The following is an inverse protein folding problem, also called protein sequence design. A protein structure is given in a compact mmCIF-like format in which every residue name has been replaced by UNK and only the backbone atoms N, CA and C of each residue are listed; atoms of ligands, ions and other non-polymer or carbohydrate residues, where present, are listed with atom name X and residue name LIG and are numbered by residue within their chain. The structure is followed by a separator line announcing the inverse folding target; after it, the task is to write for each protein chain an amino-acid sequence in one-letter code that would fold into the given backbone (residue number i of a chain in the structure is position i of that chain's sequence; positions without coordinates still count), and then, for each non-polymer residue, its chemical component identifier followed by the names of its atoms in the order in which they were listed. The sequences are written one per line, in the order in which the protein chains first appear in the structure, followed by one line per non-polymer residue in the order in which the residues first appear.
data_IF_218606929028
#
_entry.id   IF_218606929028
#
_cell.length_a   1.000
_cell.length_b   1.000
_cell.length_c   1.000
_cell.angle_alpha   90.00
_cell.angle_beta   90.00
_cell.angle_gamma   90.00
#
_symmetry.space_group_name_H-M   'P 1'
#
loop_
_entity.id
_entity.type
_entity.pdbx_description
1 polymer ?
#
# COMPACT_ATOMS: atom_id res chain seq x y z
N UNK A 1 9.04 12.64 -9.60
CA UNK A 1 8.19 12.37 -10.22
C UNK A 1 8.63 11.09 -11.20
N UNK A 2 9.95 11.61 -11.55
CA UNK A 2 10.21 10.12 -12.77
C UNK A 2 10.88 8.77 -11.84
N UNK A 3 11.32 8.93 -10.67
CA UNK A 3 11.17 7.96 -9.63
C UNK A 3 9.78 7.07 -9.21
N UNK A 4 9.14 7.75 -9.15
CA UNK A 4 7.49 7.26 -8.70
C UNK A 4 6.80 6.60 -10.38
N UNK A 5 7.31 7.11 -11.03
CA UNK A 5 6.81 6.61 -12.75
C UNK A 5 7.49 5.39 -12.84
N UNK A 6 8.71 5.10 -12.82
CA UNK A 6 9.85 4.36 -13.27
C UNK A 6 9.58 3.07 -12.25
N UNK A 7 9.04 3.41 -10.53
CA UNK A 7 8.37 2.34 -10.01
C UNK A 7 7.74 2.13 -10.61
N UNK A 8 6.06 2.47 -11.08
CA UNK A 8 5.11 2.03 -11.54
C UNK A 8 5.10 1.04 -12.48
N UNK A 9 6.06 1.47 -13.65
CA UNK A 9 6.48 0.54 -14.75
C UNK A 9 7.30 -0.58 -14.09
N UNK A 10 8.11 -0.45 -12.90
CA UNK A 10 9.12 -2.03 -12.60
C UNK A 10 7.53 -2.63 -11.58
N UNK A 11 6.81 -2.59 -11.15
CA UNK A 11 5.12 -2.92 -10.60
C UNK A 11 4.59 -3.70 -11.65
N UNK A 12 4.64 -2.90 -12.92
CA UNK A 12 3.46 -3.09 -13.96
C UNK A 12 4.31 -4.27 -14.66
N UNK A 13 5.60 -4.26 -14.86
CA UNK A 13 6.74 -5.30 -15.33
C UNK A 13 6.23 -7.02 -14.55
N UNK A 14 6.67 -6.56 -13.18
CA UNK A 14 6.63 -7.39 -12.37
C UNK A 14 5.29 -7.98 -12.63
N UNK A 15 4.16 -7.70 -12.51
CA UNK A 15 2.84 -8.05 -12.31
C UNK A 15 2.62 -8.93 -13.92
N UNK A 16 3.49 -8.20 -15.12
CA UNK A 16 3.35 -9.06 -16.62
C UNK A 16 3.80 -10.14 -16.50
N UNK A 17 5.24 -10.46 -15.77
CA UNK A 17 6.48 -11.58 -15.67
C UNK A 17 5.42 -12.53 -14.65
N UNK A 18 4.69 -12.26 -13.83
CA UNK A 18 3.96 -13.06 -12.78
C UNK A 18 2.40 -13.54 -13.64
N UNK A 19 1.96 -12.86 -14.36
CA UNK A 19 0.52 -13.03 -15.27
C UNK A 19 0.53 -14.06 -16.39
N UNK A 20 2.07 -13.46 -17.11
CA UNK A 20 2.50 -14.49 -18.37
C UNK A 20 2.81 -15.71 -17.92
N UNK A 21 2.70 -16.24 -16.54
CA UNK A 21 3.34 -17.40 -16.01
C UNK A 21 4.61 -17.96 -16.81
N UNK A 22 5.84 -16.72 -16.82
CA UNK A 22 7.30 -16.59 -17.09
C UNK A 22 7.91 -17.94 -15.84
N UNK A 23 9.40 -17.88 -16.47
CA UNK A 23 10.00 -19.29 -15.79
C UNK A 23 10.70 -17.99 -14.70
N UNK A 24 10.45 -18.75 -13.29
CA UNK A 24 10.93 -18.43 -11.93
C UNK A 24 11.98 -17.81 -11.83
N UNK A 25 13.20 -17.42 -12.41
CA UNK A 25 14.23 -16.99 -12.58
C UNK A 25 13.89 -15.44 -13.82
N UNK A 26 13.07 -15.36 -14.12
CA UNK A 26 12.67 -14.02 -14.91
C UNK A 26 11.46 -13.57 -14.53
N UNK A 27 10.74 -14.19 -13.24
CA UNK A 27 9.85 -13.29 -12.69
C UNK A 27 11.01 -12.79 -11.24
N UNK A 28 11.87 -14.07 -10.67
CA UNK A 28 12.44 -13.67 -9.76
C UNK A 28 13.63 -11.88 -10.05
N UNK A 29 14.31 -11.98 -11.04
CA UNK A 29 14.61 -11.25 -11.60
C UNK A 29 13.50 -9.53 -11.80
N UNK A 30 12.48 -9.95 -12.11
CA UNK A 30 11.91 -8.66 -11.94
C UNK A 30 11.23 -8.31 -10.96
N UNK A 31 11.04 -9.13 -10.09
CA UNK A 31 11.20 -8.80 -8.33
C UNK A 31 12.41 -8.28 -8.17
N UNK A 32 13.61 -8.71 -8.27
CA UNK A 32 14.65 -7.73 -8.10
C UNK A 32 14.66 -6.38 -8.64
N UNK A 33 14.30 -6.29 -9.67
CA UNK A 33 14.53 -4.80 -10.57
C UNK A 33 13.33 -3.89 -9.50
N UNK A 34 12.02 -4.26 -9.21
CA UNK A 34 10.89 -3.72 -8.46
C UNK A 34 11.31 -3.49 -7.33
N UNK A 35 11.88 -4.24 -6.37
CA UNK A 35 12.43 -3.46 -5.34
C UNK A 35 14.25 -2.17 -4.95
N UNK A 36 14.86 -3.36 -6.37
CA UNK A 36 15.94 -1.71 -6.49
C UNK A 36 15.26 -0.38 -7.12
N UNK A 37 14.51 -0.30 -7.36
CA UNK A 37 13.10 0.60 -8.24
C UNK A 37 12.71 1.39 -6.52
N UNK A 38 11.83 0.50 -5.96
CA UNK A 38 11.76 0.91 -4.25
C UNK A 38 12.48 1.52 -3.96
N UNK A 39 13.31 0.86 -3.37
CA UNK A 39 14.90 1.56 -2.47
C UNK A 39 15.44 3.09 -2.99
N UNK A 40 15.47 2.94 -4.18
CA UNK A 40 15.50 4.21 -5.01
C UNK A 40 15.06 5.32 -5.09
N UNK A 41 13.78 4.93 -5.04
CA UNK A 41 12.79 6.01 -4.55
C UNK A 41 12.62 6.50 -3.26
N UNK A 42 12.50 5.66 -1.79
CA UNK A 42 12.41 6.11 -1.02
C UNK A 42 13.75 6.84 -0.65
N UNK A 43 14.61 6.57 -1.00
CA UNK A 43 15.60 7.24 -0.55
C UNK A 43 16.18 9.00 -1.32
N UNK A 44 14.96 8.40 -2.52
CA UNK A 44 14.92 10.23 -3.34
C UNK A 44 14.38 10.79 -2.26
N UNK A 45 12.94 10.19 -2.22
CA UNK A 45 12.10 11.06 -0.98
C UNK A 45 12.92 11.57 0.02
N UNK A 46 13.40 10.81 0.70
CA UNK A 46 14.16 10.81 2.22
C UNK A 46 14.97 11.62 2.16
N UNK A 47 16.23 11.44 1.03
CA UNK A 47 17.00 13.05 0.26
C UNK A 47 16.14 14.33 0.02
N UNK A 48 15.13 14.41 -0.09
CA UNK A 48 14.39 15.33 -0.49
C UNK A 48 13.23 16.06 -0.17
N UNK A 49 13.87 17.17 1.04
CA UNK A 49 13.09 17.83 1.80
C UNK A 49 11.87 18.55 1.86
N UNK A 50 12.42 19.46 0.46
CA UNK A 50 11.40 20.17 -0.45
C UNK A 50 10.40 19.21 -1.14
N UNK A 51 10.26 17.78 -1.56
CA UNK A 51 9.16 17.16 -2.08
C UNK A 51 8.08 17.04 -2.32
N UNK A 52 7.84 16.75 -0.76
CA UNK A 52 6.54 17.48 -0.54
C UNK A 52 5.75 18.51 -0.47
N UNK A 53 6.65 19.85 -0.53
CA UNK A 53 6.07 21.24 -0.91
C UNK A 53 5.54 21.44 -3.00
N UNK A 54 6.81 20.54 -3.43
CA UNK A 54 6.82 20.35 -4.46
C UNK A 54 5.59 19.62 -5.10
N UNK A 55 4.93 18.56 -4.32
CA UNK A 55 3.90 17.71 -4.88
C UNK A 55 3.03 18.38 -4.76
N UNK A 56 2.83 19.89 -4.07
CA UNK A 56 1.17 20.18 -3.40
C UNK A 56 0.60 21.04 -4.78
N UNK A 57 1.14 20.99 -6.27
CA UNK A 57 0.85 21.40 -7.27
C UNK A 57 -0.26 20.48 -7.87
N UNK A 58 -1.54 21.11 -8.18
CA UNK A 58 -2.84 19.99 -8.35
C UNK A 58 -2.83 18.99 -9.73
N UNK A 59 -1.75 19.75 -10.63
CA UNK A 59 -1.62 18.34 -11.95
C UNK A 59 -0.55 16.88 -11.49
N UNK A 60 -0.26 17.37 -10.30
CA UNK A 60 0.63 16.15 -9.97
C UNK A 60 -0.01 15.10 -9.25
N UNK A 61 -1.29 15.82 -8.24
CA UNK A 61 -1.89 15.18 -7.40
C UNK A 61 -2.79 14.10 -8.44
N UNK A 62 -3.42 14.17 -9.69
CA UNK A 62 -3.94 13.16 -10.29
C UNK A 62 -3.08 12.16 -11.24
N UNK A 63 -1.87 12.69 -11.71
CA UNK A 63 -0.80 11.70 -11.97
C UNK A 63 -0.15 10.56 -10.78
N UNK A 64 -0.35 10.99 -10.21
CA UNK A 64 0.21 10.68 -8.53
C UNK A 64 -0.90 9.41 -7.92
N UNK A 65 -2.35 9.62 -7.81
CA UNK A 65 -3.24 9.19 -7.53
C UNK A 65 -3.21 8.20 -8.75
N UNK A 66 -3.10 8.46 -10.36
CA UNK A 66 -2.96 7.28 -11.21
C UNK A 66 -2.09 6.46 -11.09
N UNK A 67 -0.53 6.68 -10.25
CA UNK A 67 0.66 5.80 -10.49
C UNK A 67 0.46 5.21 -9.13
N UNK A 68 -0.21 5.32 -8.12
CA UNK A 68 -0.83 4.46 -6.63
C UNK A 68 -1.45 3.87 -7.02
N UNK A 69 -2.63 4.15 -7.68
CA UNK A 69 -3.94 3.00 -7.87
C UNK A 69 -3.31 1.71 -8.62
N UNK A 70 -2.38 2.50 -9.63
CA UNK A 70 -1.73 1.36 -10.89
C UNK A 70 -0.58 0.42 -9.80
N UNK A 71 0.31 0.70 -8.89
CA UNK A 71 1.06 0.11 -8.17
C UNK A 71 0.71 -0.99 -7.35
N UNK A 72 -0.67 -0.22 -6.29
CA UNK A 72 -1.06 -1.02 -5.79
C UNK A 72 -2.16 -2.42 -6.49
N UNK A 73 -2.92 -2.19 -7.31
CA UNK A 73 -3.52 -3.03 -8.50
C UNK A 73 -2.23 -4.24 -8.88
N UNK A 74 -0.92 -3.44 -9.12
CA UNK A 74 0.01 -4.44 -9.80
C UNK A 74 0.59 -5.26 -8.64
N UNK A 75 0.67 -4.62 -7.19
CA UNK A 75 0.99 -5.54 -6.09
C UNK A 75 0.47 -6.57 -5.52
N UNK A 76 -0.48 -6.21 -6.22
CA UNK A 76 -2.29 -7.06 -5.61
C UNK A 76 -2.03 -8.36 -6.44
N UNK A 77 -2.05 -7.86 -7.81
CA UNK A 77 -1.98 -8.95 -8.45
C UNK A 77 -0.78 -10.03 -8.42
N UNK A 78 0.46 -9.43 -8.35
CA UNK A 78 1.65 -9.76 -8.08
C UNK A 78 1.92 -10.82 -6.92
N UNK A 79 1.36 -10.22 -5.41
CA UNK A 79 1.25 -11.38 -4.55
C UNK A 79 0.22 -12.42 -4.54
N UNK A 80 -0.82 -12.45 -5.23
CA UNK A 80 -2.02 -13.11 -5.46
C UNK A 80 -1.49 -14.49 -6.14
N UNK A 81 -1.03 -14.04 -7.66
CA UNK A 81 -0.30 -15.06 -8.53
C UNK A 81 1.02 -15.43 -8.00
N UNK A 82 1.79 -14.73 -7.48
CA UNK A 82 3.13 -15.25 -6.61
C UNK A 82 2.59 -16.50 -5.78
N UNK A 83 1.57 -16.40 -4.40
CA UNK A 83 1.29 -17.06 -3.48
C UNK A 83 0.54 -18.18 -4.01
N UNK A 84 0.21 -18.29 -5.19
CA UNK A 84 -1.03 -18.80 -5.57
C UNK A 84 -0.16 -20.13 -6.95
N UNK A 85 0.30 -19.55 -7.75
CA UNK A 85 1.36 -20.46 -8.62
C UNK A 85 2.83 -20.61 -8.96
N UNK A 86 2.85 -19.23 -8.07
CA UNK A 86 4.84 -19.86 -7.31
C UNK A 86 5.20 -19.71 -5.93
N UNK A 87 3.90 -20.54 -5.14
CA UNK A 87 4.15 -21.10 -3.70
C UNK A 87 5.25 -21.47 -3.47
N UNK A 88 5.73 -22.42 -3.92
CA UNK A 88 7.09 -22.58 -3.80
C UNK A 88 8.45 -21.65 -3.49
N UNK A 89 8.17 -21.02 -4.48
CA UNK A 89 9.52 -20.07 -4.69
C UNK A 89 9.13 -18.84 -3.57
N UNK A 90 7.60 -18.52 -3.34
CA UNK A 90 7.44 -17.56 -2.68
C UNK A 90 7.52 -17.27 -1.18
N UNK A 91 7.28 -18.35 -0.56
CA UNK A 91 8.34 -18.73 0.67
C UNK A 91 9.96 -18.56 0.63
N UNK A 92 10.48 -19.07 -0.51
CA UNK A 92 11.49 -19.35 -0.15
C UNK A 92 12.51 -17.70 -0.83
N UNK A 93 12.13 -17.07 -1.70
CA UNK A 93 12.84 -15.88 -2.73
C UNK A 93 11.92 -14.98 -2.30
N UNK A 94 10.38 -14.97 -2.96
CA UNK A 94 9.75 -13.54 -3.05
C UNK A 94 9.51 -12.72 -1.60
N UNK A 95 8.65 -13.85 -0.48
CA UNK A 95 8.03 -13.20 1.11
C UNK A 95 9.25 -12.25 1.38
N UNK A 96 10.16 -12.60 1.66
CA UNK A 96 11.74 -11.62 2.11
C UNK A 96 11.56 -10.62 1.71
N UNK A 97 12.11 -10.46 0.03
CA UNK A 97 12.23 -9.49 -0.42
C UNK A 97 10.74 -8.51 -0.45
N UNK A 98 9.84 -8.78 -0.18
CA UNK A 98 8.12 -8.19 -0.06
C UNK A 98 8.12 -7.57 0.98
N UNK A 99 8.30 -8.80 2.18
CA UNK A 99 8.32 -7.97 3.16
C UNK A 99 9.38 -6.64 3.59
N UNK A 100 10.60 -6.91 2.97
CA UNK A 100 11.57 -5.86 2.76
C UNK A 100 10.81 -3.96 2.25
N UNK A 101 9.71 -4.32 1.60
CA UNK A 101 8.59 -3.43 0.82
C UNK A 101 7.33 -2.90 2.19
N UNK A 102 7.49 -3.66 2.98
CA UNK A 102 6.85 -3.46 4.07
C UNK A 102 6.34 -2.12 4.72
N UNK A 103 7.31 -1.03 4.45
CA UNK A 103 7.29 0.49 4.82
C UNK A 103 6.36 1.08 3.64
N UNK A 104 6.49 0.57 2.39
CA UNK A 104 5.93 0.74 0.92
C UNK A 104 4.70 1.55 1.74
N UNK A 105 3.65 1.13 2.65
CA UNK A 105 2.54 1.68 3.31
C UNK A 105 2.30 3.20 3.00
N UNK A 106 3.17 2.62 4.54
CA UNK A 106 3.51 3.87 5.56
C UNK A 106 4.17 5.50 4.21
N UNK A 107 4.93 4.82 3.70
CA UNK A 107 5.57 5.50 2.74
C UNK A 107 4.56 6.40 1.53
N UNK A 108 3.79 5.50 1.04
CA UNK A 108 2.46 5.83 0.29
C UNK A 108 1.82 7.33 1.29
N UNK A 109 1.45 6.66 2.51
CA UNK A 109 0.88 7.38 3.43
C UNK A 109 1.01 8.77 3.83
N UNK A 110 2.42 8.89 3.64
CA UNK A 110 3.08 9.73 4.16
C UNK A 110 2.61 11.18 2.67
N UNK A 111 3.47 10.59 1.55
CA UNK A 111 3.14 11.17 0.58
C UNK A 111 1.70 11.65 0.27
N UNK A 112 0.91 10.66 0.27
CA UNK A 112 -0.44 11.45 -0.23
C UNK A 112 -0.62 12.34 0.97
N UNK A 113 -0.67 12.27 2.16
CA UNK A 113 -1.05 13.12 3.27
C UNK A 113 -0.04 15.10 2.67
N UNK A 114 0.73 14.82 2.34
CA UNK A 114 1.85 15.83 1.51
C UNK A 114 1.10 16.30 0.47
N UNK A 115 0.40 15.49 -0.30
CA UNK A 115 -0.44 16.16 -1.49
C UNK A 115 -1.69 15.80 -1.96
N UNK A 116 -2.57 15.77 0.12
CA UNK A 116 -4.26 15.89 0.10
C UNK A 116 -4.58 14.73 -0.77
N UNK A 117 -4.48 14.22 -0.53
CA UNK A 117 -4.87 12.24 -1.39
C UNK A 117 -5.64 11.29 -0.39
N UNK A 118 -6.44 10.90 -0.19
CA UNK A 118 -6.79 10.11 1.04
C UNK A 118 -6.83 8.48 0.24
N UNK A 119 -5.35 7.97 0.62
CA UNK A 119 -4.82 6.43 0.24
C UNK A 119 -5.97 5.63 0.42
N UNK A 120 -6.95 5.47 1.53
CA UNK A 120 -8.03 4.16 1.85
C UNK A 120 -8.97 4.89 1.24
N UNK A 121 -9.42 5.88 0.61
CA UNK A 121 -10.47 6.13 -0.14
C UNK A 121 -10.05 5.60 -1.58
N UNK A 122 -8.83 5.70 -2.29
CA UNK A 122 -8.37 5.57 -3.20
C UNK A 122 -8.27 3.47 -3.11
N UNK A 123 -7.70 3.09 -2.50
CA UNK A 123 -7.21 1.90 -1.88
C UNK A 123 -9.00 1.16 -2.10
N UNK A 124 -9.82 1.62 -1.50
CA UNK A 124 -11.45 0.80 -1.09
C UNK A 124 -12.24 1.20 -2.86
N UNK A 125 -11.81 2.52 -3.42
CA UNK A 125 -12.31 2.35 -5.10
C UNK A 125 -11.95 1.27 -5.28
N UNK A 126 -10.63 0.85 -5.80
CA UNK A 126 -10.05 -0.39 -6.59
C UNK A 126 -11.06 -1.62 -6.25
N UNK A 127 -11.08 -1.62 -4.88
CA UNK A 127 -11.76 -2.84 -4.77
C UNK A 127 -10.69 -4.16 -4.21
N UNK A 128 -9.75 -3.87 -4.21
CA UNK A 128 -8.50 -4.46 -3.66
C UNK A 128 -8.51 -5.52 -2.78
N UNK A 129 -8.22 -6.60 -2.59
CA UNK A 129 -8.05 -7.14 -1.07
C UNK A 129 -7.06 -7.00 -0.43
N UNK A 130 -6.47 -6.26 -0.07
CA UNK A 130 -5.73 -5.93 1.03
C UNK A 130 -5.30 -6.57 2.22
N UNK A 131 -6.28 -7.84 2.43
CA UNK A 131 -6.03 -8.53 3.68
C UNK A 131 -4.90 -9.48 3.26
N UNK A 132 -4.66 -9.60 1.48
CA UNK A 132 -3.76 -11.10 1.43
C UNK A 132 -2.37 -10.64 1.44
N UNK A 133 -2.30 -8.80 2.00
CA UNK A 133 -0.50 -8.73 2.24
C UNK A 133 -0.50 -9.01 3.74
N UNK A 134 -0.94 -8.66 4.45
CA UNK A 134 -1.01 -9.30 6.01
C UNK A 134 -1.23 -10.75 5.98
N UNK A 135 -1.77 -11.43 5.00
CA UNK A 135 -1.75 -12.84 5.39
C UNK A 135 -0.98 -13.37 4.54
N UNK A 136 0.26 -12.92 4.29
CA UNK A 136 1.34 -13.05 4.01
C UNK A 136 2.56 -12.32 4.10
N UNK A 137 2.32 -11.60 5.66
CA UNK A 137 3.15 -11.39 6.13
C UNK A 137 3.66 -9.50 5.90
N UNK A 138 2.96 -9.34 4.73
CA UNK A 138 3.18 -7.83 4.21
C UNK A 138 2.82 -7.22 5.02
N UNK A 139 3.08 -6.51 6.15
CA UNK A 139 2.50 -5.55 7.09
C UNK A 139 3.07 -3.95 6.25
N UNK A 140 1.68 -3.47 5.67
CA UNK A 140 2.04 -2.25 4.81
C UNK A 140 1.85 -1.19 5.78
N UNK A 141 1.42 -1.27 7.23
CA UNK A 141 1.55 -0.46 8.31
C UNK A 141 0.46 0.42 7.81
N UNK A 142 -1.14 0.09 7.12
CA UNK A 142 -2.21 0.68 6.56
C UNK A 142 -3.27 -0.02 7.61
N UNK A 143 -2.86 -0.43 8.58
CA UNK A 143 -3.57 -1.08 9.83
C UNK A 143 -5.13 -0.48 9.97
N UNK A 144 -5.22 1.19 9.74
CA UNK A 144 -5.73 1.94 10.07
C UNK A 144 -6.40 2.14 8.98
N UNK A 145 -6.03 1.78 8.04
CA UNK A 145 -7.12 1.71 6.54
C UNK A 145 -7.68 0.24 6.44
N UNK A 146 -6.66 -0.57 6.74
CA UNK A 146 -7.49 -2.25 6.93
C UNK A 146 -8.59 -2.34 7.50
N UNK A 147 -8.48 -1.45 9.21
CA UNK A 147 -9.49 -1.99 9.79
C UNK A 147 -11.28 -0.73 9.47
N UNK A 148 -10.57 -0.30 8.50
CA UNK A 148 -12.04 0.01 8.11
C UNK A 148 -12.43 -0.64 6.79
N UNK A 149 -11.81 -1.28 6.02
CA UNK A 149 -11.90 -2.09 4.68
C UNK A 149 -12.81 -3.77 5.50
N UNK A 150 -12.32 -4.26 6.79
CA UNK A 150 -12.28 -5.18 7.26
C UNK A 150 -13.00 -5.51 8.33
N UNK A 151 -13.83 -4.32 9.11
CA UNK A 151 -14.17 -4.32 10.02
C UNK A 151 -15.40 -3.62 10.65
N UNK A 152 -16.48 -4.34 9.99
CA UNK A 152 -17.91 -4.39 10.76
C UNK A 152 -16.84 -5.93 11.68
N UNK A 153 -17.17 -5.35 13.37
CA UNK A 153 -16.64 -6.48 14.61
C UNK A 153 -15.46 -6.25 14.56
N UNK A 154 -14.64 -5.96 15.77
CA UNK A 154 -15.08 -5.19 16.80
C UNK A 154 -14.18 -4.90 18.33
N UNK A 155 -14.17 -3.82 18.75
CA UNK A 155 -13.58 -3.39 20.30
C UNK A 155 -12.46 -2.60 19.63
N UNK A 156 -12.06 -1.92 20.77
CA UNK A 156 -11.58 -0.70 21.61
C UNK A 156 -9.92 -0.32 20.74
N UNK A 157 -9.78 0.81 20.57
CA UNK A 157 -9.83 2.24 21.70
C UNK A 157 -10.01 3.39 20.98
N UNK A 158 -10.81 4.15 21.72
CA UNK A 158 -10.42 4.78 23.07
C UNK A 158 -10.96 6.24 22.78
N UNK A 159 -12.56 6.42 23.42
CA UNK A 159 -12.96 7.53 23.47
C UNK A 159 -12.28 8.44 24.49
N UNK A 160 -11.75 9.79 23.93
CA UNK A 160 -10.96 10.75 24.74
C UNK A 160 -11.56 12.03 24.30
N UNK A 161 -12.65 12.50 24.73
CA UNK A 161 -12.46 14.21 25.61
C UNK A 161 -14.16 14.93 24.96
N UNK A 162 -14.61 15.03 25.78
CA UNK A 162 -15.39 16.14 25.86
C UNK A 162 -16.80 16.50 25.64
N UNK A 163 -17.57 16.90 26.08
CA UNK A 163 -18.74 17.74 25.94
C UNK A 163 -20.11 16.97 26.39
N UNK A 164 -21.05 17.71 28.02
CA UNK A 164 -22.49 18.16 27.73
C UNK A 164 -23.47 17.08 27.99
N UNK A 165 -24.07 17.09 29.47
CA UNK A 165 -25.64 16.88 29.46
C UNK A 165 -26.16 15.86 29.35
N UNK A 166 -26.43 15.19 30.43
CA UNK A 166 -27.88 15.18 31.08
C UNK A 166 -28.73 14.21 30.51
N UNK A 167 -29.43 13.07 31.23
CA UNK A 167 -31.02 13.06 31.34
C UNK A 167 -30.48 11.79 32.34
N UNK A 168 -30.49 11.76 33.63
CA UNK A 168 -30.72 10.33 34.32
C UNK A 168 -32.30 10.46 34.68
N UNK A 169 -32.97 10.16 33.92
CA UNK A 169 -34.87 9.92 33.88
C UNK A 169 -35.13 8.79 34.21
N UNK A 170 -34.72 7.85 35.32
CA UNK A 170 -35.23 6.31 35.67
C UNK A 170 -36.73 6.48 36.23
N UNK A 171 -38.09 6.53 35.75
CA UNK A 171 -38.93 7.09 36.31
C UNK A 171 -39.74 5.48 36.84
N UNK A 172 -39.29 4.29 37.20
CA UNK A 172 -40.31 3.57 38.50
C UNK A 172 -39.68 3.20 39.49
N UNK A 173 -40.24 4.08 40.58
CA UNK A 173 -40.17 3.60 42.02
C UNK A 173 -41.36 4.57 42.24
#
# INVERSE_FOLDING_TARGET
MSSWQSLSKSFSQCQTAFSEHRQVEVVYTSVQTLYQSYQTTVKQYDACTSCATYLSHSDYTSQFRQTLTQMYTSFHSIVSIGSQDYSAEWQNRFSSTFQSMSSFGKFSLKVCAAVGIDLGSLLKSTGLNLEIFANLGINLGLGGILGAVGGIVGGILGGSGSGGNGLLGNLLG
#
